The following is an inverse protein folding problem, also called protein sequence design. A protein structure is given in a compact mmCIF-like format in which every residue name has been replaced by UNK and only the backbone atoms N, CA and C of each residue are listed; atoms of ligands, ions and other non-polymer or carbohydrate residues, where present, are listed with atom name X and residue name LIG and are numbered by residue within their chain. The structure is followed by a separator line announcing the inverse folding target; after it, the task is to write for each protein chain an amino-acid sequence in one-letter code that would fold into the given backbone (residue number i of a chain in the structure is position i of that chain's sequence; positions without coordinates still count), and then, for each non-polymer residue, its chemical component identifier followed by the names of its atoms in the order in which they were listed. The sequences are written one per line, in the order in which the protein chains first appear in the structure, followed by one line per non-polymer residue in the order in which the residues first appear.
data_IF_557537661197
#
_entry.id   IF_557537661197
#
_cell.length_a   1.000
_cell.length_b   1.000
_cell.length_c   1.000
_cell.angle_alpha   90.00
_cell.angle_beta   90.00
_cell.angle_gamma   90.00
#
_symmetry.space_group_name_H-M   'P 1'
#
loop_
_entity.id
_entity.type
_entity.pdbx_description
1 polymer ?
#
# COMPACT_ATOMS: atom_id res chain seq x y z
N UNK A 1 -19.64 2.15 -47.58
CA UNK A 1 -18.04 3.30 -47.96
C UNK A 1 -17.91 3.92 -46.71
N UNK A 2 -19.15 4.90 -46.13
CA UNK A 2 -18.72 5.78 -45.19
C UNK A 2 -18.44 4.82 -43.70
N UNK A 3 -19.54 3.94 -43.60
CA UNK A 3 -18.83 2.94 -42.54
C UNK A 3 -18.09 2.30 -42.15
N UNK A 4 -17.41 2.18 -43.08
CA UNK A 4 -15.84 1.19 -42.88
C UNK A 4 -14.63 2.25 -42.53
N UNK A 5 -14.82 3.66 -42.65
CA UNK A 5 -13.94 4.69 -43.14
C UNK A 5 -13.76 4.74 -41.05
N UNK A 6 -15.29 4.87 -40.35
CA UNK A 6 -15.25 5.12 -39.14
C UNK A 6 -14.76 4.06 -38.32
N UNK A 7 -15.24 2.77 -38.94
CA UNK A 7 -14.32 1.43 -38.18
C UNK A 7 -12.85 1.48 -38.16
N UNK A 8 -12.67 2.02 -39.38
CA UNK A 8 -10.99 1.83 -39.62
C UNK A 8 -10.38 3.20 -38.71
N UNK A 9 -11.24 3.87 -38.39
CA UNK A 9 -10.57 5.64 -37.62
C UNK A 9 -11.01 5.29 -35.70
N UNK A 10 -11.79 4.48 -35.52
CA UNK A 10 -11.79 4.05 -34.02
C UNK A 10 -11.12 2.53 -33.91
N UNK A 11 -10.76 2.26 -34.86
CA UNK A 11 -9.59 1.13 -34.78
C UNK A 11 -8.65 1.67 -34.21
N UNK A 12 -7.90 2.89 -35.15
CA UNK A 12 -6.48 3.73 -35.14
C UNK A 12 -6.66 4.25 -33.40
N UNK A 13 -7.67 4.48 -33.23
CA UNK A 13 -7.57 5.29 -31.78
C UNK A 13 -7.51 4.35 -30.36
N UNK A 14 -7.98 3.32 -30.85
CA UNK A 14 -7.91 2.31 -29.98
C UNK A 14 -6.48 2.02 -29.70
N UNK A 15 -5.84 1.85 -30.88
CA UNK A 15 -4.65 1.69 -30.77
C UNK A 15 -3.57 2.33 -30.41
N UNK A 16 -4.05 3.63 -30.14
CA UNK A 16 -3.07 5.18 -29.81
C UNK A 16 -3.15 4.87 -28.53
N UNK A 17 -4.58 4.70 -27.94
CA UNK A 17 -4.71 4.72 -25.99
C UNK A 17 -4.10 3.63 -26.15
N UNK A 18 -4.39 1.97 -26.32
CA UNK A 18 -3.63 1.26 -26.00
C UNK A 18 -1.90 1.31 -25.72
N UNK A 19 -1.54 2.16 -26.93
CA UNK A 19 -0.01 2.51 -27.01
C UNK A 19 0.01 3.42 -26.20
N UNK A 20 -0.15 4.57 -25.82
CA UNK A 20 -0.44 5.66 -25.23
C UNK A 20 -0.13 5.02 -23.26
N UNK A 21 -1.34 4.45 -23.09
CA UNK A 21 -1.48 3.51 -21.28
C UNK A 21 0.00 2.43 -21.29
N UNK A 22 0.73 2.12 -22.66
CA UNK A 22 2.21 0.81 -22.16
C UNK A 22 2.81 1.99 -22.10
N UNK A 23 3.11 3.35 -23.07
CA UNK A 23 4.34 4.10 -22.42
C UNK A 23 3.95 4.71 -21.16
N UNK A 24 3.02 5.13 -20.33
CA UNK A 24 2.65 5.56 -19.35
C UNK A 24 2.42 4.89 -18.10
N UNK A 25 2.36 3.44 -18.45
CA UNK A 25 2.94 2.11 -17.49
C UNK A 25 4.47 1.77 -17.56
N UNK A 26 5.21 2.22 -18.72
CA UNK A 26 6.88 1.56 -19.25
C UNK A 26 7.19 3.19 -17.58
N UNK A 27 7.18 4.49 -18.21
CA UNK A 27 7.62 5.41 -17.56
C UNK A 27 7.15 5.67 -16.44
N UNK A 28 6.19 4.87 -15.56
CA UNK A 28 5.99 4.67 -14.41
C UNK A 28 6.92 3.40 -13.37
N UNK A 29 6.93 2.40 -14.36
CA UNK A 29 8.33 1.55 -13.86
C UNK A 29 9.85 2.27 -14.01
N UNK A 30 10.08 3.19 -14.99
CA UNK A 30 11.10 3.83 -14.90
C UNK A 30 11.74 4.77 -14.09
N UNK A 31 10.82 5.43 -13.63
CA UNK A 31 10.39 6.27 -11.94
C UNK A 31 10.07 5.94 -10.99
N UNK A 32 9.69 4.63 -11.25
CA UNK A 32 9.77 3.46 -9.71
C UNK A 32 11.65 3.17 -9.57
N UNK A 33 12.23 2.83 -10.57
CA UNK A 33 13.49 3.15 -10.28
C UNK A 33 14.71 4.23 -9.72
N UNK A 34 14.57 4.97 -9.30
CA UNK A 34 15.12 6.19 -8.44
C UNK A 34 15.43 6.48 -7.02
N UNK A 35 16.08 5.42 -6.47
CA UNK A 35 16.87 4.26 -6.43
C UNK A 35 16.61 3.43 -4.93
N UNK A 36 15.78 2.44 -4.90
CA UNK A 36 16.47 1.71 -3.72
C UNK A 36 17.80 1.22 -3.66
N UNK A 37 17.94 1.07 -2.35
CA UNK A 37 19.41 0.59 -2.51
C UNK A 37 19.77 -0.61 -2.31
N UNK A 38 20.63 -1.70 -2.77
CA UNK A 38 20.79 -2.90 -2.97
C UNK A 38 20.76 -3.33 -1.12
N UNK A 39 20.08 -4.12 -0.38
CA UNK A 39 19.35 -4.55 0.95
C UNK A 39 18.57 -3.57 1.58
N UNK A 40 17.70 -3.65 1.35
CA UNK A 40 16.58 -2.45 1.35
C UNK A 40 15.64 -3.14 2.58
N UNK A 41 15.68 -3.12 3.79
CA UNK A 41 14.83 -3.82 4.46
C UNK A 41 13.18 -4.01 4.51
N UNK A 42 12.90 -2.66 3.99
CA UNK A 42 11.41 -2.39 3.58
C UNK A 42 10.64 -3.16 2.68
N UNK A 43 12.11 -3.91 1.66
CA UNK A 43 11.88 -4.83 0.68
C UNK A 43 11.82 -6.12 1.04
N UNK A 44 12.77 -6.46 2.02
CA UNK A 44 12.22 -7.53 2.59
C UNK A 44 11.69 -7.72 3.27
N UNK A 45 10.50 -6.91 3.88
CA UNK A 45 9.19 -7.07 4.39
C UNK A 45 8.00 -6.91 3.67
N UNK A 46 8.60 -7.11 2.08
CA UNK A 46 7.33 -6.30 1.38
C UNK A 46 5.64 -7.61 0.93
N UNK A 47 4.87 -7.72 1.10
CA UNK A 47 4.09 -8.89 0.56
C UNK A 47 3.73 -8.33 -0.48
N UNK A 48 4.00 -9.53 -1.54
CA UNK A 48 3.92 -9.34 -3.20
C UNK A 48 2.43 -9.97 -3.63
N UNK A 49 1.55 -10.17 -1.92
CA UNK A 49 0.22 -11.02 -2.52
C UNK A 49 -0.92 -9.83 -3.38
N UNK A 50 -1.19 -10.40 -4.50
CA UNK A 50 -3.06 -9.86 -4.44
C UNK A 50 -4.39 -10.18 -3.26
N UNK A 51 -3.84 -10.58 -2.21
CA UNK A 51 -4.42 -10.80 -1.30
C UNK A 51 -4.75 -10.90 0.17
N UNK A 52 -5.18 -9.94 0.79
CA UNK A 52 -4.95 -10.03 2.26
C UNK A 52 -5.88 -11.18 3.20
N UNK A 53 -4.97 -11.78 4.34
CA UNK A 53 -6.01 -13.10 4.93
C UNK A 53 -5.98 -12.54 6.34
N UNK A 54 -7.11 -12.04 6.67
CA UNK A 54 -6.87 -11.90 7.81
C UNK A 54 -7.92 -13.24 9.03
N UNK A 55 -7.53 -14.36 9.03
CA UNK A 55 -8.30 -15.31 9.68
C UNK A 55 -8.78 -15.81 8.47
N UNK A 56 -10.51 -16.29 8.88
CA UNK A 56 -11.17 -16.75 7.83
C UNK A 56 -11.30 -15.73 6.65
N UNK A 57 -11.55 -14.10 6.94
CA UNK A 57 -11.81 -13.45 5.74
C UNK A 57 -10.49 -13.43 4.98
N UNK A 58 -10.64 -13.33 3.65
CA UNK A 58 -10.32 -12.97 2.38
C UNK A 58 -10.58 -11.84 1.50
N UNK A 59 -8.95 -11.00 1.96
CA UNK A 59 -10.06 -9.46 0.62
C UNK A 59 -8.74 -9.81 -0.31
N UNK A 60 -9.38 -9.36 -1.52
CA UNK A 60 -8.87 -9.26 -2.95
C UNK A 60 -8.41 -7.46 -2.84
N UNK A 61 -7.33 -7.69 -3.27
CA UNK A 61 -7.07 -5.93 -4.07
C UNK A 61 -6.86 -6.03 -5.33
N UNK A 62 -7.58 -4.51 -5.73
CA UNK A 62 -8.07 -4.55 -7.06
C UNK A 62 -6.73 -4.63 -7.79
N UNK A 63 -5.53 -4.35 -7.32
CA UNK A 63 -4.40 -3.99 -8.28
C UNK A 63 -2.90 -5.09 -7.11
N UNK A 64 -2.52 -5.67 -7.85
CA UNK A 64 -1.26 -6.00 -7.05
C UNK A 64 0.19 -5.35 -7.60
N UNK A 65 0.32 -4.21 -6.46
CA UNK A 65 0.82 -2.60 -6.63
C UNK A 65 1.99 -3.43 -5.09
N UNK A 66 2.97 -3.33 -5.72
CA UNK A 66 4.65 -3.26 -4.58
C UNK A 66 5.44 -2.49 -5.15
N UNK A 67 6.25 -2.06 -4.13
CA UNK A 67 7.66 -1.13 -4.47
C UNK A 67 7.92 0.25 -3.29
N UNK A 68 8.88 -0.30 -2.58
CA UNK A 68 9.13 0.44 -1.57
C UNK A 68 9.15 2.03 -1.62
N UNK A 69 9.61 2.43 -3.24
CA UNK A 69 9.40 3.73 -3.48
C UNK A 69 8.78 4.24 -4.47
N UNK A 70 7.40 4.05 -4.13
CA UNK A 70 5.86 4.36 -4.25
C UNK A 70 5.74 5.25 -3.18
N UNK A 71 5.06 6.41 -3.89
CA UNK A 71 4.39 7.66 -2.85
C UNK A 71 3.10 7.31 -3.03
N UNK A 72 2.33 8.87 -2.01
CA UNK A 72 1.21 8.93 -2.25
C UNK A 72 -0.14 7.38 -2.17
N UNK A 73 0.04 6.46 -1.11
CA UNK A 73 -0.52 5.35 -1.20
C UNK A 73 -1.30 5.06 0.63
N UNK A 74 -1.93 4.17 0.20
CA UNK A 74 -2.58 3.63 1.59
C UNK A 74 -1.63 2.03 1.56
N UNK A 75 -1.09 1.83 2.87
CA UNK A 75 -0.51 0.71 3.03
C UNK A 75 -1.31 -0.23 4.16
N UNK A 76 -0.90 -1.66 4.47
CA UNK A 76 -0.81 -2.53 5.78
C UNK A 76 0.14 -2.66 6.15
N UNK A 77 0.26 -2.51 7.92
CA UNK A 77 1.54 -3.25 8.52
C UNK A 77 0.39 -4.48 9.09
N UNK A 78 0.83 -5.90 8.66
CA UNK A 78 0.96 -6.89 9.50
C UNK A 78 1.59 -7.36 10.65
N UNK A 79 1.10 -8.16 11.55
CA UNK A 79 1.59 -8.65 12.47
C UNK A 79 1.51 -10.13 12.38
N UNK A 80 2.66 -10.57 11.74
CA UNK A 80 3.12 -12.18 11.86
C UNK A 80 2.69 -13.25 12.66
N UNK A 81 2.75 -12.62 14.19
CA UNK A 81 2.39 -13.57 15.40
C UNK A 81 0.67 -13.21 15.76
N UNK A 82 0.18 -12.00 15.49
CA UNK A 82 -1.29 -12.16 15.21
C UNK A 82 -1.93 -12.12 14.49
N UNK A 83 -2.29 -13.27 13.70
CA UNK A 83 -3.19 -14.04 12.72
C UNK A 83 -3.91 -13.24 11.75
N UNK A 84 -4.71 -11.95 12.88
CA UNK A 84 -5.76 -10.96 12.18
C UNK A 84 -5.23 -9.82 12.09
N UNK A 85 -4.46 -9.22 12.85
CA UNK A 85 -4.00 -7.89 12.98
C UNK A 85 -3.09 -6.88 11.88
N UNK A 86 -3.91 -5.97 11.99
CA UNK A 86 -3.32 -5.23 10.68
C UNK A 86 -3.63 -3.82 10.93
N UNK A 87 -2.34 -2.49 11.15
CA UNK A 87 -2.64 -1.30 10.81
C UNK A 87 -2.57 -1.00 9.69
N UNK A 88 -3.75 -0.24 9.28
CA UNK A 88 -3.63 1.11 7.87
C UNK A 88 -2.87 2.07 8.14
N UNK A 89 -2.55 2.34 7.01
CA UNK A 89 -1.84 3.90 7.19
C UNK A 89 -1.98 4.58 6.28
N UNK A 90 -1.93 5.79 5.64
CA UNK A 90 -1.54 6.50 4.65
C UNK A 90 -0.10 7.04 4.75
N UNK A 91 0.28 7.37 3.55
CA UNK A 91 1.69 8.32 3.37
C UNK A 91 1.43 9.08 2.18
N UNK A 92 1.83 10.70 2.04
CA UNK A 92 2.53 10.90 0.71
C UNK A 92 3.86 11.17 0.59
N UNK A 93 4.91 10.67 1.24
CA UNK A 93 6.58 10.34 1.22
C UNK A 93 6.30 8.69 0.70
N UNK A 94 7.28 8.30 0.41
CA UNK A 94 8.00 7.11 0.05
C UNK A 94 7.24 5.85 1.08
N UNK A 95 6.79 5.06 0.84
CA UNK A 95 6.67 3.85 1.62
C UNK A 95 8.07 3.23 2.57
N UNK A 96 9.28 3.54 1.52
CA UNK A 96 10.35 3.38 2.57
C UNK A 96 10.48 4.19 3.85
N UNK A 97 10.64 5.46 3.39
CA UNK A 97 10.51 6.31 4.65
C UNK A 97 9.50 6.67 5.49
N UNK A 98 8.54 5.99 4.70
CA UNK A 98 7.04 6.15 6.31
C UNK A 98 7.23 4.81 7.04
N UNK A 99 7.91 3.32 6.43
CA UNK A 99 7.92 1.64 7.57
C UNK A 99 9.48 1.83 7.84
N UNK A 100 10.20 3.00 7.30
CA UNK A 100 11.48 3.14 8.26
C UNK A 100 10.98 4.00 9.50
N UNK A 101 10.27 5.39 9.92
CA UNK A 101 9.79 5.87 10.76
C UNK A 101 9.10 4.90 11.72
N UNK A 102 8.50 3.88 11.04
CA UNK A 102 7.18 3.21 12.25
C UNK A 102 8.28 2.29 12.94
N UNK A 103 9.50 1.35 12.28
CA UNK A 103 10.54 0.64 12.85
C UNK A 103 11.24 1.40 13.86
N UNK A 104 11.54 3.07 13.54
CA UNK A 104 12.31 3.92 13.93
C UNK A 104 11.24 3.82 15.70
N UNK A 105 10.04 4.61 15.67
CA UNK A 105 9.04 4.58 16.40
C UNK A 105 9.13 3.33 17.58
N UNK A 106 9.02 2.31 16.93
CA UNK A 106 9.09 0.83 18.29
C UNK A 106 10.66 0.40 18.42
N UNK A 107 11.71 1.11 18.02
CA UNK A 107 12.88 0.96 18.65
C UNK A 107 13.28 1.78 19.66
N UNK A 108 12.63 2.98 19.58
CA UNK A 108 12.55 4.25 20.33
C UNK A 108 11.66 4.20 21.52
N UNK A 109 10.68 2.91 21.29
CA UNK A 109 9.69 3.09 22.21
C UNK A 109 8.73 4.36 22.51
N UNK A 110 8.00 4.56 20.58
CA UNK A 110 7.49 5.68 20.94
C UNK A 110 5.88 5.47 21.51
N UNK A 111 5.23 6.40 21.68
CA UNK A 111 3.79 6.50 22.06
C UNK A 111 3.34 6.72 20.76
N UNK A 112 3.01 5.37 19.68
CA UNK A 112 2.32 4.96 18.69
C UNK A 112 1.67 4.18 18.78
N UNK A 113 0.54 4.08 18.08
CA UNK A 113 -0.35 2.46 17.98
C UNK A 113 0.79 1.00 17.64
N UNK A 114 1.33 1.47 16.60
CA UNK A 114 2.40 0.33 16.02
C UNK A 114 3.01 0.02 17.04
N UNK A 115 4.10 0.92 17.46
CA UNK A 115 5.49 0.58 18.56
C UNK A 115 4.93 0.12 19.99
N UNK A 116 3.82 0.78 20.35
CA UNK A 116 3.28 0.34 21.26
C UNK A 116 2.47 -1.36 21.13
N UNK A 117 2.06 -1.61 19.78
CA UNK A 117 1.89 -3.09 19.84
C UNK A 117 2.52 -3.87 19.39
N UNK A 118 3.92 -3.76 19.03
CA UNK A 118 5.31 -4.75 18.39
C UNK A 118 6.19 -4.48 19.80
N UNK A 119 6.17 -3.81 20.72
CA UNK A 119 6.57 -3.71 22.02
C UNK A 119 6.27 -4.38 23.10
N UNK A 120 4.78 -4.82 22.68
CA UNK A 120 4.16 -6.35 24.15
C UNK A 120 5.35 -7.05 23.94
N UNK A 121 4.81 -7.77 25.06
CA UNK A 121 5.30 -9.40 25.35
C UNK A 121 5.23 -10.27 24.49
N UNK A 122 6.04 -11.54 23.55
CA UNK A 122 5.85 -11.66 22.47
C UNK A 122 6.00 -11.28 21.16
N UNK A 123 6.06 -9.88 21.23
CA UNK A 123 6.15 -9.03 19.65
C UNK A 123 7.41 -8.51 19.78
N UNK A 124 8.18 -8.51 18.21
CA UNK A 124 8.94 -7.69 17.60
C UNK A 124 8.75 -6.92 16.26
N UNK A 125 9.67 -6.26 15.86
CA UNK A 125 9.92 -5.44 14.71
C UNK A 125 10.08 -6.33 13.67
N UNK A 126 10.58 -7.79 13.94
CA UNK A 126 10.72 -8.47 12.82
C UNK A 126 9.71 -9.84 12.66
N UNK A 127 8.57 -8.95 13.61
CA UNK A 127 7.32 -9.64 12.89
C UNK A 127 6.16 -9.07 12.22
N UNK A 128 7.03 -8.03 11.62
CA UNK A 128 6.14 -6.49 10.22
C UNK A 128 6.41 -7.52 9.37
N UNK A 129 5.26 -7.16 8.53
CA UNK A 129 4.80 -7.27 6.98
C UNK A 129 4.29 -6.19 6.58
N UNK A 130 4.71 -5.78 5.14
CA UNK A 130 4.08 -4.43 4.89
C UNK A 130 3.87 -4.93 3.29
N UNK A 131 2.08 -4.23 3.00
CA UNK A 131 1.67 -4.53 2.16
C UNK A 131 0.76 -3.09 1.62
N UNK A 132 0.87 -2.95 0.26
CA UNK A 132 0.64 -1.21 -0.33
C UNK A 132 -0.90 -2.37 -0.81
N UNK A 133 -1.81 -1.24 0.09
CA UNK A 133 -3.21 -1.93 -0.30
C UNK A 133 -4.28 -0.74 -1.50
N UNK A 134 -4.08 0.09 -1.75
CA UNK A 134 -3.94 0.88 -2.94
C UNK A 134 -3.31 2.49 -3.28
N UNK A 135 -2.72 2.57 -4.15
CA UNK A 135 -2.02 3.59 -4.86
C UNK A 135 -3.10 4.49 -4.99
N UNK A 136 -2.60 5.67 -4.35
CA UNK A 136 -3.55 7.16 -4.94
C UNK A 136 -2.89 7.97 -5.81
N UNK A 137 -3.91 8.23 -6.61
CA UNK A 137 -2.99 9.19 -7.74
C UNK A 137 -3.74 10.70 -7.83
N UNK A 138 -4.62 10.91 -6.80
CA UNK A 138 -5.14 11.92 -6.69
C UNK A 138 -4.20 12.96 -5.27
N UNK A 139 -4.05 14.26 -5.65
CA UNK A 139 -3.01 15.04 -5.00
C UNK A 139 -3.52 15.32 -3.25
N UNK A 140 -5.32 14.99 -3.20
CA UNK A 140 -5.76 15.59 -1.91
C UNK A 140 -5.41 14.31 -0.76
N UNK A 141 -4.81 15.38 0.36
CA UNK A 141 -4.48 14.92 1.21
C UNK A 141 -5.83 14.68 2.34
N UNK A 142 -6.87 15.05 2.31
CA UNK A 142 -8.10 14.95 2.13
C UNK A 142 -8.87 13.36 2.04
N UNK A 143 -8.56 13.39 0.79
CA UNK A 143 -8.95 12.23 0.15
C UNK A 143 -8.32 11.16 0.59
N UNK A 144 -6.92 10.86 0.60
CA UNK A 144 -5.99 9.78 1.00
C UNK A 144 -6.07 9.05 2.41
N UNK A 145 -6.92 10.46 3.31
CA UNK A 145 -7.20 10.14 4.54
C UNK A 145 -8.82 9.60 4.13
N UNK A 146 -9.90 9.81 3.71
CA UNK A 146 -10.89 9.03 3.45
C UNK A 146 -10.87 7.84 3.24
N UNK A 147 -9.56 7.64 2.33
CA UNK A 147 -9.78 5.64 1.30
C UNK A 147 -8.90 5.33 3.07
N UNK A 148 -8.23 5.85 3.24
CA UNK A 148 -6.80 5.27 4.98
C UNK A 148 -8.45 4.67 5.91
N UNK A 149 -9.49 6.07 6.26
CA UNK A 149 -10.73 5.59 7.08
C UNK A 149 -11.27 4.29 6.24
N UNK A 150 -11.58 4.27 4.85
CA UNK A 150 -12.56 3.34 4.35
C UNK A 150 -11.56 1.96 4.31
N UNK A 151 -10.17 1.65 4.22
CA UNK A 151 -9.70 0.47 4.62
C UNK A 151 -9.81 -0.09 6.17
N UNK A 152 -9.21 1.19 7.06
CA UNK A 152 -9.36 0.64 8.64
C UNK A 152 -10.78 0.02 8.51
N UNK A 153 -12.06 0.40 8.17
CA UNK A 153 -13.72 -0.32 8.26
C UNK A 153 -13.13 -1.36 8.01
N UNK A 154 -12.93 -1.48 6.35
CA UNK A 154 -12.73 -2.87 5.72
C UNK A 154 -12.36 -3.74 6.25
N UNK A 155 -11.16 -3.57 6.95
CA UNK A 155 -10.37 -4.55 7.64
C UNK A 155 -10.48 -5.02 8.93
N UNK A 156 -11.43 -3.99 9.49
CA UNK A 156 -11.93 -3.47 10.96
C UNK A 156 -10.33 -4.09 11.81
N UNK A 157 -9.55 -2.59 11.08
CA UNK A 157 -8.56 -2.74 12.09
C UNK A 157 -7.89 -2.16 13.27
N UNK A 158 -9.29 -1.38 13.90
CA UNK A 158 -9.23 -0.63 14.94
C UNK A 158 -9.43 -1.60 16.39
N UNK A 159 -8.65 -1.11 17.31
CA UNK A 159 -8.14 -1.60 18.32
C UNK A 159 -9.79 -2.40 19.35
N UNK A 160 -10.25 -3.31 19.62
CA UNK A 160 -9.32 -4.41 19.68
C UNK A 160 -9.02 -5.33 18.61
N UNK A 161 -9.66 -5.38 17.51
CA UNK A 161 -9.69 -6.13 16.14
C UNK A 161 -8.28 -5.94 15.37
N UNK A 162 -7.33 -4.93 15.54
CA UNK A 162 -6.35 -4.21 14.64
C UNK A 162 -5.61 -3.69 15.97
N UNK A 163 -4.69 -2.93 15.03
CA UNK A 163 -3.59 -2.15 15.76
C UNK A 163 -4.29 -0.53 15.65
N UNK A 164 -5.00 0.06 14.83
CA UNK A 164 -5.72 1.00 14.62
C UNK A 164 -5.99 1.79 15.93
N UNK A 165 -5.62 2.82 16.27
CA UNK A 165 -6.63 3.57 17.40
C UNK A 165 -7.60 4.37 17.09
N UNK A 166 -9.11 4.76 17.26
CA UNK A 166 -10.41 5.58 17.14
C UNK A 166 -9.16 7.00 17.31
N UNK A 167 -9.30 8.04 16.10
CA UNK A 167 -8.89 9.42 16.49
C UNK A 167 -9.97 9.74 17.03
N UNK A 168 -9.82 10.44 18.36
CA UNK A 168 -11.35 11.27 18.73
C UNK A 168 -11.67 12.66 18.11
#
# INVERSE_FOLDING_TARGET
MVLEFGLMANKKLKEFMDFANSINDKIKVELSNKTCKEECEVCDIERHEEKIILGDKTFNLKKNIHGCQLVNLIYGLHCEKCNHYVYVGETERSLNERIKEHLADIRHDRDTAVAEHFNQEDHCKEDITVQVLQQIYDKSANYRRYIEAQWMQKLNTIRPFGINVKKE
#
